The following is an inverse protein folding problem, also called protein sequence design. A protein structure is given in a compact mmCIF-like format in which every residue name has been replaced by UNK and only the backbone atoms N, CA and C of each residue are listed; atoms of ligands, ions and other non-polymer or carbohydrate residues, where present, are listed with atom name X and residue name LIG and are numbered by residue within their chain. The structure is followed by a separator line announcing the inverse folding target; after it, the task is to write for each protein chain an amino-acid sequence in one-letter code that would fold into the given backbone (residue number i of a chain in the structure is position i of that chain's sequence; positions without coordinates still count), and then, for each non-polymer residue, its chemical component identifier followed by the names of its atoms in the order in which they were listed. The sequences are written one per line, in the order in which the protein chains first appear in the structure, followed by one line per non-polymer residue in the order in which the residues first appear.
data_IF_608942012853
#
_entry.id   IF_608942012853
#
_cell.length_a   1.000
_cell.length_b   1.000
_cell.length_c   1.000
_cell.angle_alpha   90.00
_cell.angle_beta   90.00
_cell.angle_gamma   90.00
#
_symmetry.space_group_name_H-M   'P 1'
#
loop_
_entity.id
_entity.type
_entity.pdbx_description
1 polymer ?
#
# COMPACT_ATOMS: atom_id res chain seq x y z
N UNK A 1 8.32 22.33 33.48
CA UNK A 1 7.42 20.42 32.52
C UNK A 1 7.53 20.73 31.57
N UNK A 2 8.55 19.31 31.52
CA UNK A 2 8.46 18.90 30.01
C UNK A 2 7.45 17.60 29.83
N UNK A 3 6.63 18.03 28.81
CA UNK A 3 5.74 17.02 28.67
C UNK A 3 6.81 16.34 27.84
N UNK A 4 6.98 14.85 27.84
CA UNK A 4 7.46 13.79 27.43
C UNK A 4 6.48 13.25 26.00
N UNK A 5 6.50 14.00 25.42
CA UNK A 5 5.75 13.81 24.05
C UNK A 5 5.74 11.86 24.13
N UNK A 6 4.88 11.52 24.02
CA UNK A 6 4.74 9.62 23.74
C UNK A 6 4.53 9.59 22.58
N UNK A 7 5.92 9.04 22.25
CA UNK A 7 6.18 8.45 21.31
C UNK A 7 4.73 7.63 20.42
N UNK A 8 3.75 7.71 19.65
CA UNK A 8 2.68 6.84 19.28
C UNK A 8 3.47 5.85 19.03
N UNK A 9 3.01 4.51 18.95
CA UNK A 9 3.99 3.29 18.17
C UNK A 9 2.92 3.48 17.12
N UNK A 10 3.69 3.08 15.78
CA UNK A 10 3.58 3.23 14.33
C UNK A 10 3.15 1.99 14.37
N UNK A 11 1.69 1.06 14.63
CA UNK A 11 0.66 0.11 14.69
C UNK A 11 0.35 -0.19 12.97
N UNK A 12 -0.08 -0.83 12.33
CA UNK A 12 -0.37 -1.68 11.50
C UNK A 12 -1.64 -0.82 10.99
N UNK A 13 -2.53 -0.58 12.41
CA UNK A 13 -4.02 0.28 12.24
C UNK A 13 -3.54 1.43 12.32
N UNK A 14 -2.11 2.16 13.17
CA UNK A 14 -1.90 4.02 12.50
C UNK A 14 -1.42 4.20 10.95
N UNK A 15 -0.81 3.13 10.36
CA UNK A 15 -0.68 3.51 9.26
C UNK A 15 -1.98 2.89 7.97
N UNK A 16 -2.46 1.98 8.59
CA UNK A 16 -4.29 2.01 8.07
C UNK A 16 -5.05 3.67 8.15
N UNK A 17 -4.73 4.09 9.70
CA UNK A 17 -5.50 5.57 9.40
C UNK A 17 -5.13 7.05 8.49
N UNK A 18 -4.01 6.96 8.84
CA UNK A 18 -3.26 7.71 7.80
C UNK A 18 -3.46 7.88 6.54
N UNK A 19 -3.23 6.25 6.02
CA UNK A 19 -3.74 6.70 4.32
C UNK A 19 -4.63 6.51 4.07
N UNK A 20 -5.68 6.25 4.84
CA UNK A 20 -6.92 6.42 4.91
C UNK A 20 -7.47 8.51 4.94
N UNK A 21 -6.96 8.79 5.75
CA UNK A 21 -7.02 10.14 5.87
C UNK A 21 -6.14 10.75 4.76
N UNK A 22 -5.42 10.06 4.18
CA UNK A 22 -4.55 10.86 2.92
C UNK A 22 -5.08 10.32 1.71
N UNK A 23 -6.02 9.10 1.52
CA UNK A 23 -6.77 9.04 0.16
C UNK A 23 -8.10 9.89 0.28
N UNK A 24 -8.47 10.05 1.21
CA UNK A 24 -10.05 11.08 1.12
C UNK A 24 -9.97 12.32 0.76
N UNK A 25 -8.86 12.77 0.59
CA UNK A 25 -8.60 14.23 0.01
C UNK A 25 -9.00 14.55 -0.89
N UNK A 26 -9.66 14.92 -1.73
CA UNK A 26 -10.47 15.35 -2.60
C UNK A 26 -10.05 15.14 -3.99
N UNK A 27 -8.68 16.16 -3.71
CA UNK A 27 -7.91 16.11 -4.76
C UNK A 27 -7.07 14.81 -5.42
N UNK A 28 -7.03 13.79 -4.83
CA UNK A 28 -6.09 13.04 -4.86
C UNK A 28 -7.27 11.68 -5.62
N UNK A 29 -8.38 12.17 -5.73
CA UNK A 29 -9.47 11.36 -6.30
C UNK A 29 -10.39 11.10 -6.05
N UNK A 30 -11.20 11.37 -5.14
CA UNK A 30 -11.95 10.83 -4.45
C UNK A 30 -12.59 9.89 -4.27
N UNK A 31 -11.43 9.31 -3.21
CA UNK A 31 -11.11 7.57 -2.55
C UNK A 31 -11.94 7.69 -1.27
N UNK A 32 -13.31 6.71 -1.46
CA UNK A 32 -13.73 6.05 0.23
C UNK A 32 -13.67 4.91 0.20
N UNK A 33 -13.73 4.79 1.99
CA UNK A 33 -13.58 3.21 2.27
C UNK A 33 -14.94 2.58 1.65
N UNK A 34 -14.27 1.16 0.81
CA UNK A 34 -15.88 0.30 0.61
C UNK A 34 -16.29 0.11 2.16
N UNK A 35 -18.14 0.54 1.95
CA UNK A 35 -19.45 0.36 2.97
C UNK A 35 -19.17 -1.05 3.15
N UNK A 36 -18.04 -1.60 3.20
CA UNK A 36 -18.15 -3.24 4.14
C UNK A 36 -19.14 -3.46 4.96
N UNK A 37 -20.18 -3.72 5.46
CA UNK A 37 -20.94 -4.28 6.61
C UNK A 37 -19.21 -4.83 7.77
N UNK A 38 -19.22 -3.82 8.60
CA UNK A 38 -18.41 -4.51 9.65
C UNK A 38 -18.82 -5.56 10.03
N UNK A 39 -18.61 -7.04 9.62
CA UNK A 39 -18.95 -8.08 9.79
C UNK A 39 -17.83 -9.36 9.80
N UNK A 40 -16.93 -9.78 10.92
CA UNK A 40 -15.93 -9.90 11.23
C UNK A 40 -14.89 -9.58 10.63
N UNK A 41 -13.60 -9.05 12.04
CA UNK A 41 -12.23 -8.62 12.07
C UNK A 41 -11.63 -10.18 11.75
N UNK A 42 -11.47 -10.94 11.27
CA UNK A 42 -11.42 -12.16 11.17
C UNK A 42 -11.51 -12.64 9.99
N UNK A 43 -12.42 -12.27 8.84
CA UNK A 43 -12.10 -12.53 7.42
C UNK A 43 -11.08 -12.30 6.87
N UNK A 44 -9.91 -13.03 5.98
CA UNK A 44 -9.12 -12.88 5.51
C UNK A 44 -9.71 -12.05 4.35
N UNK A 45 -9.04 -10.41 4.16
CA UNK A 45 -9.33 -9.41 3.32
C UNK A 45 -8.47 -8.61 3.41
N UNK A 46 -7.94 -7.99 2.46
CA UNK A 46 -7.14 -6.47 2.79
C UNK A 46 -7.60 -5.68 3.56
N UNK A 47 -6.48 -5.06 4.64
CA UNK A 47 -6.53 -3.88 5.31
C UNK A 47 -7.31 -2.91 4.81
N UNK A 48 -7.49 -2.12 3.65
CA UNK A 48 -7.55 -1.11 3.27
C UNK A 48 -8.06 -1.12 1.58
N UNK A 49 -9.78 -1.00 1.37
CA UNK A 49 -10.49 -1.23 0.26
C UNK A 49 -11.13 0.23 -0.19
N UNK A 50 -10.45 1.26 -1.07
CA UNK A 50 -11.16 2.04 -1.35
C UNK A 50 -11.96 1.35 -2.70
N UNK A 51 -12.86 2.63 -3.03
CA UNK A 51 -13.65 2.52 -4.48
C UNK A 51 -13.31 3.93 -4.53
N UNK A 52 -13.13 4.46 -5.54
CA UNK A 52 -12.97 6.11 -5.72
C UNK A 52 -12.66 6.37 -7.76
N UNK A 53 -11.39 6.90 -7.46
CA UNK A 53 -11.20 7.74 -8.91
C UNK A 53 -11.78 8.02 -9.90
N UNK A 54 -11.49 8.31 -11.07
CA UNK A 54 -12.19 9.53 -12.06
C UNK A 54 -13.45 9.16 -12.64
N UNK A 55 -14.07 8.22 -11.68
CA UNK A 55 -15.63 7.55 -12.81
C UNK A 55 -16.31 6.77 -11.31
N UNK A 56 -15.58 6.29 -9.67
CA UNK A 56 -16.24 6.18 -9.47
C UNK A 56 -15.85 4.67 -9.09
N UNK A 57 -15.77 4.17 -9.84
CA UNK A 57 -15.39 2.74 -10.52
C UNK A 57 -14.07 2.03 -10.29
N UNK A 58 -13.37 2.78 -9.84
CA UNK A 58 -12.02 2.48 -9.26
C UNK A 58 -11.98 1.68 -7.91
N UNK A 59 -10.67 0.52 -8.18
CA UNK A 59 -10.84 0.16 -7.07
C UNK A 59 -9.34 0.05 -6.24
N UNK A 60 -9.08 0.17 -5.24
CA UNK A 60 -7.73 0.41 -4.21
C UNK A 60 -7.43 -0.26 -3.38
N UNK A 61 -7.11 -1.66 -3.41
CA UNK A 61 -6.78 -2.56 -2.83
C UNK A 61 -5.00 -2.66 -1.83
N UNK A 62 -5.07 -2.22 -0.18
CA UNK A 62 -4.04 -1.95 0.19
C UNK A 62 -3.79 -3.07 1.42
N UNK A 63 -2.83 -3.87 1.38
CA UNK A 63 -2.06 -4.49 2.70
C UNK A 63 -0.87 -3.35 3.58
N UNK A 64 -1.45 -3.17 4.74
CA UNK A 64 -0.31 -2.59 5.78
C UNK A 64 0.37 -2.91 6.43
N UNK A 65 1.52 -2.96 6.80
CA UNK A 65 3.08 -2.98 7.76
C UNK A 65 3.22 -2.24 8.69
N UNK A 66 2.89 -1.86 9.53
CA UNK A 66 3.74 -0.81 11.09
C UNK A 66 5.34 -1.37 11.41
N UNK A 67 5.08 -0.52 11.67
CA UNK A 67 6.68 -1.18 13.02
C UNK A 67 7.35 -1.82 13.72
N UNK A 68 8.00 -2.20 13.32
CA UNK A 68 8.17 -3.45 14.68
C UNK A 68 8.84 -2.53 15.22
N UNK A 69 8.31 -3.37 16.76
CA UNK A 69 9.34 -2.58 18.11
C UNK A 69 10.18 -3.52 19.16
N UNK A 70 10.28 -5.15 18.26
CA UNK A 70 11.19 -5.74 18.75
C UNK A 70 12.55 -5.56 18.65
N UNK A 71 13.46 -6.25 19.55
CA UNK A 71 14.80 -5.92 20.17
C UNK A 71 15.92 -6.25 18.76
N UNK A 72 15.26 -7.17 17.93
CA UNK A 72 15.50 -7.85 16.57
C UNK A 72 14.95 -6.77 15.54
N UNK A 73 14.27 -5.47 15.48
CA UNK A 73 13.31 -4.90 14.93
C UNK A 73 13.88 -4.45 13.02
N UNK A 74 15.27 -4.25 13.58
CA UNK A 74 16.21 -3.32 12.06
C UNK A 74 15.81 -4.54 10.49
N UNK A 75 16.03 -5.48 11.21
CA UNK A 75 15.67 -6.07 10.01
C UNK A 75 14.27 -6.40 9.53
N UNK A 76 13.66 -6.94 10.13
CA UNK A 76 12.10 -6.95 10.38
C UNK A 76 11.66 -5.67 9.80
N UNK A 77 11.64 -4.34 10.53
CA UNK A 77 11.43 -3.41 9.41
C UNK A 77 11.69 -2.85 8.10
N UNK A 78 12.90 -3.19 8.06
CA UNK A 78 13.41 -3.55 6.11
C UNK A 78 12.76 -4.44 5.93
N UNK A 79 11.80 -5.70 6.20
CA UNK A 79 11.38 -6.81 4.95
C UNK A 79 10.14 -6.90 5.64
N UNK A 80 8.95 -5.98 6.16
CA UNK A 80 7.79 -5.98 6.32
C UNK A 80 7.13 -5.90 4.76
N UNK A 81 7.73 -5.12 3.53
CA UNK A 81 7.20 -5.21 2.50
C UNK A 81 6.95 -6.49 2.00
N UNK A 82 7.77 -7.63 2.29
CA UNK A 82 7.82 -8.76 1.62
C UNK A 82 6.47 -9.03 2.10
N UNK A 83 5.90 -9.13 3.26
CA UNK A 83 4.83 -10.04 4.07
C UNK A 83 3.83 -9.22 3.28
N UNK A 84 3.48 -8.04 3.31
CA UNK A 84 2.88 -6.96 2.81
C UNK A 84 2.61 -7.43 1.21
N UNK A 85 3.58 -7.67 0.11
CA UNK A 85 3.69 -8.08 -0.92
C UNK A 85 3.28 -9.54 -1.11
N UNK A 86 3.54 -10.24 -0.44
CA UNK A 86 3.37 -12.05 -0.33
C UNK A 86 1.34 -11.85 -0.02
N UNK A 87 1.06 -11.25 0.66
CA UNK A 87 -0.17 -10.84 1.00
C UNK A 87 -1.04 -10.12 -0.19
N UNK A 88 -0.54 -9.25 -0.80
CA UNK A 88 -1.58 -8.68 -1.60
C UNK A 88 -1.56 -9.15 -2.85
N UNK A 89 -0.40 -9.94 -3.58
CA UNK A 89 -0.67 -10.45 -4.68
C UNK A 89 -1.71 -11.98 -4.68
N UNK A 90 -1.86 -12.75 -3.19
CA UNK A 90 -2.36 -13.29 -3.52
C UNK A 90 -3.84 -13.12 -2.82
N UNK A 91 -4.40 -11.93 -3.04
CA UNK A 91 -5.42 -11.07 -2.84
C UNK A 91 -5.58 -10.28 -4.09
N UNK A 92 -5.25 -10.40 -5.40
CA UNK A 92 -5.41 -10.18 -6.69
C UNK A 92 -6.54 -10.36 -7.41
N UNK A 93 -7.34 -9.92 -7.66
CA UNK A 93 -8.62 -10.72 -8.60
C UNK A 93 -8.28 -10.35 -10.29
N UNK A 94 -8.77 -11.90 -10.70
CA UNK A 94 -8.28 -12.64 -11.78
C UNK A 94 -8.96 -11.75 -12.75
N UNK A 95 -10.22 -10.41 -12.29
CA UNK A 95 -10.77 -9.71 -13.53
C UNK A 95 -9.98 -8.26 -13.78
N UNK A 96 -8.83 -8.28 -13.08
CA UNK A 96 -7.63 -7.39 -13.89
C UNK A 96 -7.27 -8.06 -15.06
N UNK A 97 -7.04 -8.54 -15.63
CA UNK A 97 -6.65 -9.46 -16.72
C UNK A 97 -7.70 -9.62 -17.89
N UNK A 98 -7.13 -9.53 -18.72
CA UNK A 98 -8.04 -9.72 -20.06
C UNK A 98 -7.54 -11.10 -20.17
N UNK A 99 -7.66 -12.11 -20.29
CA UNK A 99 -7.05 -13.31 -21.33
C UNK A 99 -7.66 -13.81 -22.57
N UNK A 100 -6.87 -13.55 -23.47
CA UNK A 100 -7.39 -13.97 -25.17
C UNK A 100 -7.76 -15.36 -24.68
N UNK A 101 -8.85 -15.41 -25.43
CA UNK A 101 -9.80 -16.81 -25.56
C UNK A 101 -8.73 -17.54 -26.48
N UNK A 102 -7.75 -17.48 -27.37
CA UNK A 102 -7.74 -18.36 -28.74
C UNK A 102 -5.92 -18.49 -28.01
N UNK A 103 -5.17 -17.78 -26.86
CA UNK A 103 -3.96 -18.08 -26.91
C UNK A 103 -3.52 -18.27 -25.72
N UNK A 104 -4.84 -18.17 -24.67
CA UNK A 104 -4.12 -18.48 -23.20
C UNK A 104 -3.93 -17.25 -22.74
N UNK A 105 -3.22 -15.92 -23.47
CA UNK A 105 -2.24 -14.86 -23.01
C UNK A 105 -3.32 -13.84 -22.28
N UNK A 106 -2.24 -13.12 -21.62
CA UNK A 106 -2.75 -11.78 -20.90
C UNK A 106 -2.67 -10.74 -22.42
N UNK A 107 -4.05 -10.25 -22.76
CA UNK A 107 -4.29 -9.51 -23.64
C UNK A 107 -3.97 -7.52 -23.35
N UNK A 108 -4.42 -7.63 -21.95
CA UNK A 108 -4.17 -6.24 -20.98
C UNK A 108 -4.84 -6.43 -19.60
N UNK A 109 -4.09 -5.32 -19.03
CA UNK A 109 -4.59 -5.06 -17.42
C UNK A 109 -6.27 -4.06 -17.22
N UNK A 110 -6.83 -4.62 -16.88
CA UNK A 110 -8.08 -3.95 -16.17
C UNK A 110 -7.54 -3.00 -15.18
N UNK A 111 -6.94 -1.15 -15.77
CA UNK A 111 -6.26 -0.29 -14.80
C UNK A 111 -7.82 0.40 -14.02
N UNK A 112 -8.60 -0.33 -13.78
CA UNK A 112 -9.67 -0.52 -12.71
C UNK A 112 -8.91 -0.62 -11.00
N UNK A 113 -8.20 -1.61 -11.24
CA UNK A 113 -7.97 -2.15 -9.84
C UNK A 113 -6.53 -2.09 -9.87
N UNK A 114 -6.21 -1.29 -8.26
CA UNK A 114 -4.89 -0.76 -8.08
C UNK A 114 -4.65 -1.31 -6.71
N UNK A 115 -3.16 -1.77 -6.37
CA UNK A 115 -2.83 -2.44 -5.11
C UNK A 115 -1.52 -1.99 -4.99
N UNK A 116 -1.62 -1.96 -3.48
CA UNK A 116 -0.67 -0.77 -2.27
C UNK A 116 -0.47 -1.56 -1.62
N UNK A 117 0.97 -1.23 -1.06
CA UNK A 117 1.58 -1.54 -0.15
C UNK A 117 1.45 -0.39 0.79
N UNK A 118 1.35 -0.40 2.27
CA UNK A 118 1.21 0.56 3.26
C UNK A 118 2.66 0.40 4.39
N UNK A 119 3.57 1.01 4.17
CA UNK A 119 4.43 1.00 4.73
C UNK A 119 4.94 1.81 5.88
N UNK A 120 5.61 1.41 6.78
CA UNK A 120 6.90 1.89 7.37
C UNK A 120 7.43 2.63 6.61
N UNK A 121 8.64 3.88 6.49
CA UNK A 121 9.11 4.62 5.33
C UNK A 121 10.23 3.98 5.15
N UNK A 122 10.77 2.90 6.45
CA UNK A 122 12.23 2.11 6.00
C UNK A 122 11.89 0.67 5.16
N UNK A 123 10.84 0.70 5.38
CA UNK A 123 10.47 -0.55 4.67
C UNK A 123 9.97 -0.47 3.25
N UNK A 124 9.73 0.82 2.80
CA UNK A 124 8.87 1.47 1.96
C UNK A 124 9.87 2.08 1.04
N UNK A 125 10.85 1.93 1.63
CA UNK A 125 12.46 2.56 0.71
C UNK A 125 13.39 1.63 0.17
N UNK A 126 13.02 0.13 1.32
CA UNK A 126 13.73 -1.06 0.65
C UNK A 126 12.81 -1.55 -0.28
N UNK A 127 11.02 -1.69 -0.69
CA UNK A 127 10.42 -2.14 -1.38
C UNK A 127 10.60 -1.50 -2.43
N UNK A 128 10.45 0.08 -2.74
CA UNK A 128 11.01 1.05 -3.98
C UNK A 128 12.34 0.79 -4.58
N UNK A 129 13.40 -0.06 -3.84
CA UNK A 129 14.94 -0.14 -4.65
C UNK A 129 14.59 -1.61 -5.06
N UNK A 130 13.68 -2.64 -4.50
CA UNK A 130 14.04 -3.67 -4.51
C UNK A 130 12.68 -4.63 -5.60
N UNK A 131 11.77 -3.97 -5.85
CA UNK A 131 10.72 -4.28 -6.64
C UNK A 131 10.86 -3.85 -8.27
N UNK A 132 11.28 -4.69 -8.78
CA UNK A 132 11.42 -3.80 -10.36
C UNK A 132 10.28 -3.09 -10.88
N UNK A 133 10.37 -2.03 -11.47
CA UNK A 133 9.24 -1.07 -12.12
C UNK A 133 8.48 -1.77 -12.83
N UNK A 134 8.52 -2.86 -13.49
CA UNK A 134 8.09 -3.25 -15.17
C UNK A 134 7.19 -4.42 -14.11
N UNK A 135 7.86 -5.09 -12.59
CA UNK A 135 6.94 -5.86 -12.31
C UNK A 135 5.85 -4.70 -11.72
N UNK A 136 6.02 -3.72 -11.16
CA UNK A 136 4.84 -2.87 -10.26
C UNK A 136 4.12 -2.22 -11.14
N UNK A 137 4.78 -1.79 -12.54
CA UNK A 137 3.76 -1.56 -13.88
C UNK A 137 2.66 -2.51 -14.07
N UNK A 138 3.40 -4.11 -14.58
CA UNK A 138 2.29 -5.16 -14.17
C UNK A 138 1.03 -5.28 -13.18
N UNK A 139 1.58 -5.29 -12.66
CA UNK A 139 0.71 -5.23 -11.05
C UNK A 139 0.25 -4.06 -10.79
N UNK A 140 -0.14 -2.86 -10.84
CA UNK A 140 -0.11 -1.45 -11.08
C UNK A 140 0.08 -1.39 -9.57
N UNK A 141 0.87 -1.76 -9.08
CA UNK A 141 1.72 -1.75 -7.50
C UNK A 141 1.88 -0.55 -7.05
N UNK A 142 1.31 -0.12 -6.56
CA UNK A 142 1.79 1.25 -5.42
C UNK A 142 2.32 1.28 -3.97
N UNK A 143 3.02 2.11 -3.89
CA UNK A 143 3.82 2.80 -2.16
C UNK A 143 2.91 3.53 -1.28
N UNK A 144 2.01 3.67 0.02
CA UNK A 144 2.13 4.20 0.67
C UNK A 144 3.49 4.46 2.09
N UNK A 145 4.13 5.75 2.17
CA UNK A 145 5.24 5.59 2.83
C UNK A 145 4.74 6.46 4.29
N UNK A 146 4.23 5.78 5.52
CA UNK A 146 4.25 6.72 6.75
C UNK A 146 5.66 6.61 7.46
N UNK A 147 5.63 7.96 7.84
CA UNK A 147 6.80 8.24 8.73
C UNK A 147 6.18 8.29 10.13
N UNK A 148 7.47 8.90 10.86
CA UNK A 148 7.39 8.85 12.55
C UNK A 148 6.21 10.04 12.84
N UNK A 149 5.77 11.18 11.75
CA UNK A 149 4.81 11.94 11.81
C UNK A 149 3.70 12.00 11.80
N UNK A 150 3.42 10.89 10.86
CA UNK A 150 1.74 10.31 10.40
C UNK A 150 1.87 11.02 8.89
N UNK A 151 3.08 11.61 8.59
CA UNK A 151 3.23 12.04 6.65
C UNK A 151 3.03 11.05 5.66
N UNK A 152 2.23 11.13 4.86
CA UNK A 152 1.96 10.27 3.87
C UNK A 152 2.70 10.20 2.40
N UNK A 153 3.77 9.46 1.88
CA UNK A 153 3.95 10.02 0.66
C UNK A 153 4.10 8.84 -0.10
N UNK A 154 3.37 9.00 -1.15
CA UNK A 154 2.37 7.97 -2.21
C UNK A 154 3.76 7.63 -3.44
N UNK A 155 3.89 6.98 -3.98
CA UNK A 155 4.53 6.42 -4.67
C UNK A 155 3.99 5.17 -5.84
N UNK A 156 3.59 6.13 -7.23
CA UNK A 156 2.88 5.00 -8.17
C UNK A 156 3.85 4.01 -8.88
N UNK A 157 3.89 3.55 -10.17
CA UNK A 157 4.70 2.54 -10.23
C UNK A 157 6.01 2.32 -10.86
N UNK A 158 5.86 4.23 -11.70
CA UNK A 158 7.08 4.17 -12.18
C UNK A 158 8.15 4.81 -11.50
N UNK A 159 7.79 4.92 -10.31
CA UNK A 159 8.82 5.05 -8.82
C UNK A 159 9.45 4.03 -8.44
N UNK A 160 9.32 2.70 -8.90
CA UNK A 160 9.97 1.92 -8.81
C UNK A 160 11.20 1.53 -9.23
N UNK A 161 12.39 0.52 -8.70
CA UNK A 161 13.45 0.40 -9.61
C UNK A 161 14.53 1.06 -9.01
N UNK A 162 14.45 2.67 -8.19
CA UNK A 162 15.14 3.54 -7.44
C UNK A 162 15.64 3.57 -6.70
N UNK A 163 17.06 3.86 -6.20
CA UNK A 163 17.15 4.33 -4.63
C UNK A 163 16.48 6.04 -4.53
N UNK A 164 16.29 6.08 -3.53
CA UNK A 164 15.73 7.51 -2.57
C UNK A 164 16.22 7.61 -1.36
N UNK A 165 16.86 8.73 -1.39
CA UNK A 165 17.78 9.29 0.27
C UNK A 165 17.33 9.31 0.76
N UNK A 166 17.44 9.06 2.70
CA UNK A 166 16.17 9.24 3.61
C UNK A 166 15.69 10.27 3.40
N UNK A 167 16.33 11.63 3.06
CA UNK A 167 15.57 13.04 3.08
C UNK A 167 14.31 13.27 2.40
N UNK A 168 14.07 11.92 0.86
CA UNK A 168 12.88 11.79 0.18
C UNK A 168 11.78 11.66 1.72
N UNK A 169 12.02 10.58 2.41
CA UNK A 169 10.89 10.70 3.31
C UNK A 169 10.57 11.14 4.29
N UNK A 170 11.44 12.30 4.51
CA UNK A 170 10.92 12.79 5.83
C UNK A 170 10.10 14.17 5.00
#
# INVERSE_FOLDING_TARGET
MNQTKEISKITEDYVVNQIINYMENKERGNWHPEKTVKTDLHKHGVDIKLVGGKRNSEYFYIECKGKSYAKSSKSINREGWLNALGQIVTRMDVKRYSISKKNGMISGINHAYKYGLGLYWESAQVALRRIPREVAEVLCLHIFSVNDRGEVKYFTPSKFGKDYSQEYFF
#
